data_IF_810396626423
#
_entry.id   IF_810396626423
#
_cell.length_a   1.000
_cell.length_b   1.000
_cell.length_c   1.000
_cell.angle_alpha   90.00
_cell.angle_beta   90.00
_cell.angle_gamma   90.00
#
_symmetry.space_group_name_H-M   'P 1'
#
loop_
_entity.id
_entity.type
_entity.pdbx_description
1 polymer ?
#
# COMPACT_ATOMS: atom_id res chain seq x y z
N UNK A 1 -9.08 -30.28 -2.56
CA UNK A 1 -9.94 -29.23 -2.48
C UNK A 1 -10.90 -28.86 -1.12
N UNK A 2 -9.62 -28.92 -0.17
CA UNK A 2 -10.55 -28.24 0.69
C UNK A 2 -8.80 -27.46 1.90
N UNK A 3 -7.52 -27.31 0.94
CA UNK A 3 -6.87 -26.72 1.80
C UNK A 3 -6.37 -25.61 1.55
N UNK A 4 -7.09 -25.10 0.70
CA UNK A 4 -6.15 -23.26 0.10
C UNK A 4 -7.02 -22.71 1.16
N UNK A 5 -8.83 -22.87 1.95
CA UNK A 5 -9.56 -21.64 2.62
C UNK A 5 -8.70 -21.44 4.06
N UNK A 6 -7.13 -22.13 4.19
CA UNK A 6 -6.61 -21.23 5.64
C UNK A 6 -5.86 -20.20 5.43
N UNK A 7 -5.39 -19.98 3.66
CA UNK A 7 -4.48 -19.23 3.42
C UNK A 7 -5.26 -17.29 3.27
N UNK A 8 -6.45 -17.46 3.78
CA UNK A 8 -7.45 -16.13 3.54
C UNK A 8 -6.94 -15.47 5.00
N UNK A 9 -6.39 -15.88 5.94
CA UNK A 9 -6.60 -15.42 7.57
C UNK A 9 -5.15 -14.95 7.73
N UNK A 10 -4.18 -15.08 6.89
CA UNK A 10 -2.69 -14.71 7.39
C UNK A 10 -2.27 -13.14 6.57
N UNK A 11 -2.99 -12.65 5.72
CA UNK A 11 -2.96 -11.34 5.53
C UNK A 11 -2.81 -10.32 6.34
N UNK A 12 -3.42 -10.57 7.70
CA UNK A 12 -4.07 -9.60 8.26
C UNK A 12 -3.14 -9.29 9.55
N UNK A 13 -1.89 -9.91 9.79
CA UNK A 13 -1.21 -9.96 10.73
C UNK A 13 0.51 -10.44 10.56
N UNK A 14 1.06 -9.53 9.47
CA UNK A 14 2.09 -9.62 9.21
C UNK A 14 2.92 -8.10 9.38
N UNK A 15 2.48 -7.30 10.36
CA UNK A 15 3.39 -6.18 10.48
C UNK A 15 4.14 -6.84 11.28
N UNK A 16 4.74 -7.40 11.39
CA UNK A 16 6.54 -7.64 12.22
C UNK A 16 7.05 -6.44 13.07
N UNK A 17 6.45 -6.34 13.96
CA UNK A 17 7.10 -5.32 14.96
C UNK A 17 8.35 -5.51 15.16
N UNK A 18 9.33 -4.95 14.20
CA UNK A 18 10.48 -4.04 14.45
C UNK A 18 10.97 -3.20 15.13
N UNK A 19 11.22 -3.07 16.29
CA UNK A 19 12.25 -1.63 16.83
C UNK A 19 11.25 -0.75 16.73
N UNK A 20 10.28 0.15 17.95
CA UNK A 20 10.56 1.32 18.19
C UNK A 20 11.96 1.74 18.27
N UNK A 21 11.85 2.53 17.14
CA UNK A 21 12.62 3.10 16.87
C UNK A 21 12.80 4.60 17.51
N UNK A 22 13.56 4.59 18.36
CA UNK A 22 13.68 5.98 19.47
C UNK A 22 13.50 7.28 18.58
N UNK A 23 12.12 8.30 18.53
CA UNK A 23 12.87 9.19 17.77
C UNK A 23 13.40 10.29 17.97
N UNK A 24 14.72 10.24 17.54
CA UNK A 24 15.65 11.33 17.05
C UNK A 24 16.06 11.68 15.85
N UNK A 25 15.74 10.83 14.85
CA UNK A 25 16.58 11.03 13.51
C UNK A 25 15.34 11.49 12.60
N UNK A 26 15.72 11.92 11.63
CA UNK A 26 15.11 12.91 10.37
C UNK A 26 13.21 12.35 10.32
N UNK A 27 12.85 13.39 10.09
CA UNK A 27 11.08 13.49 10.04
C UNK A 27 11.42 12.39 8.26
N UNK A 28 10.42 10.88 8.66
CA UNK A 28 9.75 9.90 7.68
C UNK A 28 9.92 10.44 6.40
N UNK A 29 9.25 11.63 6.07
CA UNK A 29 8.98 12.67 4.94
C UNK A 29 10.74 13.16 4.54
N UNK A 30 11.21 13.19 4.95
CA UNK A 30 12.53 13.62 4.40
C UNK A 30 13.15 12.17 3.87
N UNK A 31 13.18 11.12 4.33
CA UNK A 31 13.57 9.65 3.60
C UNK A 31 12.85 9.26 2.05
N UNK A 32 11.41 9.98 2.13
CA UNK A 32 10.56 9.44 0.52
C UNK A 32 10.84 10.43 -0.06
N UNK A 33 11.60 11.60 0.01
CA UNK A 33 11.83 12.23 -1.33
C UNK A 33 11.73 11.39 -2.58
N UNK A 34 10.47 12.45 -3.46
CA UNK A 34 10.79 12.03 -5.00
C UNK A 34 9.21 12.02 -5.26
N UNK A 35 9.07 11.71 -6.90
CA UNK A 35 7.69 11.35 -7.34
C UNK A 35 6.94 9.89 -7.00
N UNK A 36 6.08 9.74 -6.81
CA UNK A 36 5.83 8.11 -6.91
C UNK A 36 4.24 7.70 -7.41
N UNK A 37 4.30 6.43 -8.18
CA UNK A 37 3.13 6.42 -9.19
C UNK A 37 2.62 5.35 -8.42
N UNK A 38 0.99 4.67 -8.87
CA UNK A 38 0.63 3.56 -8.32
C UNK A 38 1.59 2.29 -8.72
N UNK A 39 1.50 1.25 -7.39
CA UNK A 39 2.79 0.15 -7.65
C UNK A 39 2.14 -1.03 -8.56
N UNK A 40 0.87 -1.30 -8.52
CA UNK A 40 0.75 -2.50 -8.89
C UNK A 40 0.55 -2.43 -10.83
N UNK A 41 0.13 -1.32 -10.99
CA UNK A 41 0.18 -1.24 -12.65
C UNK A 41 1.71 -1.46 -13.18
N UNK A 42 2.61 -1.25 -12.19
CA UNK A 42 4.09 -1.26 -12.67
C UNK A 42 4.45 -2.92 -12.38
N UNK A 43 3.76 -3.50 -11.42
CA UNK A 43 4.36 -4.89 -10.93
C UNK A 43 3.70 -5.92 -12.00
N UNK A 44 2.35 -5.23 -12.63
CA UNK A 44 1.50 -6.09 -13.45
C UNK A 44 1.84 -5.99 -15.19
N UNK A 45 2.84 -5.38 -15.21
CA UNK A 45 3.50 -5.45 -16.55
C UNK A 45 4.18 -6.68 -17.14
N UNK A 46 3.79 -6.68 -18.92
CA UNK A 46 3.87 -8.24 -18.86
C UNK A 46 5.69 -8.29 -18.85
N UNK A 47 6.52 -7.61 -18.83
CA UNK A 47 7.86 -7.89 -18.41
C UNK A 47 8.27 -8.01 -17.42
N UNK A 48 7.26 -8.39 -16.60
CA UNK A 48 7.60 -8.45 -15.00
C UNK A 48 7.35 -10.15 -15.00
N UNK A 49 6.40 -11.08 -15.95
CA UNK A 49 5.56 -11.97 -15.80
C UNK A 49 6.67 -13.43 -14.88
N UNK A 50 7.59 -13.17 -15.74
CA UNK A 50 8.86 -14.46 -15.51
C UNK A 50 9.08 -14.34 -14.19
N UNK A 51 9.64 -12.96 -13.62
CA UNK A 51 10.23 -12.49 -12.03
C UNK A 51 8.74 -12.83 -11.38
N UNK A 52 7.73 -12.84 -11.41
CA UNK A 52 6.49 -13.21 -10.67
C UNK A 52 6.60 -14.78 -10.42
N UNK A 53 6.58 -15.50 -11.74
CA UNK A 53 6.72 -16.83 -11.88
C UNK A 53 7.81 -17.47 -11.23
N UNK A 54 9.20 -16.81 -11.09
CA UNK A 54 10.58 -17.05 -10.45
C UNK A 54 10.51 -17.31 -8.85
N UNK A 55 9.52 -16.08 -8.10
CA UNK A 55 9.56 -16.00 -6.94
C UNK A 55 7.96 -17.33 -6.66
N UNK A 56 7.25 -16.93 -7.29
CA UNK A 56 6.08 -17.93 -6.46
C UNK A 56 6.37 -19.24 -7.07
N UNK A 57 6.91 -19.71 -7.47
CA UNK A 57 6.91 -21.55 -8.31
C UNK A 57 7.75 -22.15 -6.85
N UNK A 58 8.82 -21.31 -6.43
CA UNK A 58 9.45 -21.94 -5.23
C UNK A 58 8.23 -22.19 -3.44
N UNK A 59 7.81 -21.46 -3.87
CA UNK A 59 6.70 -21.58 -2.97
C UNK A 59 5.46 -22.22 -2.95
N UNK A 60 5.11 -22.52 -3.91
CA UNK A 60 3.72 -23.00 -4.59
C UNK A 60 3.83 -24.76 -5.41
N UNK A 61 5.00 -24.31 -6.17
CA UNK A 61 4.88 -25.48 -6.96
C UNK A 61 4.65 -25.10 -8.54
N UNK A 62 4.96 -25.70 -9.46
CA UNK A 62 5.01 -24.86 -10.87
C UNK A 62 3.77 -25.38 -11.30
N UNK A 63 2.41 -26.24 -10.67
CA UNK A 63 1.30 -26.65 -11.03
C UNK A 63 0.61 -25.23 -10.20
N UNK A 64 0.53 -24.86 -9.74
CA UNK A 64 -0.11 -23.48 -9.14
C UNK A 64 0.94 -22.27 -9.14
N UNK A 65 1.68 -21.69 -9.70
CA UNK A 65 2.34 -21.06 -9.43
C UNK A 65 1.61 -19.62 -10.55
N UNK A 66 1.12 -19.95 -11.39
CA UNK A 66 0.23 -18.91 -12.43
C UNK A 66 -1.18 -18.38 -11.68
N UNK A 67 -1.72 -19.44 -11.32
CA UNK A 67 -2.72 -19.03 -10.86
C UNK A 67 -2.45 -18.18 -9.49
N UNK A 68 -2.05 -18.34 -8.60
CA UNK A 68 -1.15 -17.33 -7.14
C UNK A 68 -0.73 -16.95 -7.76
N UNK A 69 0.08 -16.14 -9.29
CA UNK A 69 0.64 -15.04 -9.35
C UNK A 69 -1.03 -14.24 -10.10
N UNK A 70 -1.32 -14.65 -10.70
CA UNK A 70 -3.08 -13.78 -10.92
C UNK A 70 -3.54 -14.02 -9.87
N UNK A 71 -4.25 -14.90 -8.74
CA UNK A 71 -4.39 -14.41 -7.33
C UNK A 71 -3.94 -12.82 -6.76
N UNK A 72 -2.50 -13.50 -6.48
CA UNK A 72 -1.48 -11.83 -5.73
C UNK A 72 -1.87 -10.33 -6.50
N UNK A 73 -1.63 -10.67 -8.03
CA UNK A 73 -1.96 -9.36 -8.79
C UNK A 73 -3.22 -9.02 -8.55
N UNK A 74 -4.57 -9.48 -8.52
CA UNK A 74 -6.00 -9.65 -8.34
C UNK A 74 -6.16 -8.91 -6.84
N UNK A 75 -5.94 -9.28 -5.57
CA UNK A 75 -5.93 -9.10 -4.42
C UNK A 75 -5.49 -7.35 -4.20
N UNK A 76 -4.64 -6.76 -4.77
CA UNK A 76 -4.50 -5.44 -4.57
C UNK A 76 -5.45 -4.41 -5.96
N UNK A 77 -5.67 -4.67 -6.89
CA UNK A 77 -6.70 -4.27 -7.99
C UNK A 77 -8.06 -4.16 -7.91
N UNK A 78 -8.96 -4.40 -6.32
CA UNK A 78 -10.02 -4.16 -6.21
C UNK A 78 -10.83 -2.11 -6.58
N UNK A 79 -11.92 -2.71 -6.81
CA UNK A 79 -12.38 -1.22 -7.09
C UNK A 79 -13.50 -0.58 -5.99
N UNK A 80 -13.42 -1.34 -4.68
CA UNK A 80 -14.92 -1.11 -4.15
C UNK A 80 -13.73 -1.26 -2.53
N UNK A 81 -13.96 -0.18 -1.82
CA UNK A 81 -13.86 0.10 -0.55
C UNK A 81 -15.32 0.49 0.05
N UNK A 82 -14.59 1.34 1.88
CA UNK A 82 -15.89 1.61 2.47
C UNK A 82 -16.66 0.44 2.51
N UNK A 83 -17.93 0.91 3.31
CA UNK A 83 -18.92 0.06 3.60
C UNK A 83 -19.55 -0.49 2.37
N UNK A 84 -19.39 -0.62 1.17
CA UNK A 84 -19.81 -1.19 -0.44
C UNK A 84 -18.55 -2.24 0.12
N UNK A 85 -17.41 -2.28 0.13
CA UNK A 85 -16.41 -3.52 0.16
C UNK A 85 -17.00 -4.47 1.62
N UNK A 86 -16.97 -3.49 2.79
CA UNK A 86 -17.59 -4.44 3.52
C UNK A 86 -18.80 -5.21 3.50
N UNK A 87 -19.82 -5.09 3.27
CA UNK A 87 -21.12 -5.93 2.49
C UNK A 87 -20.96 -6.96 1.30
N UNK A 88 -19.95 -6.42 0.42
CA UNK A 88 -19.55 -7.18 -0.71
C UNK A 88 -18.65 -8.28 0.24
N UNK A 89 -17.91 -7.94 0.86
CA UNK A 89 -16.64 -9.14 1.35
C UNK A 89 -17.83 -10.07 2.85
N UNK A 90 -18.66 -9.54 3.03
CA UNK A 90 -19.43 -10.37 3.87
C UNK A 90 -20.10 -11.34 3.59
N UNK A 91 -20.72 -10.86 2.39
CA UNK A 91 -21.46 -11.58 1.19
C UNK A 91 -20.99 -12.41 0.67
N UNK A 92 -19.72 -12.40 0.00
CA UNK A 92 -18.95 -13.36 -0.55
C UNK A 92 -17.11 -13.01 -0.25
N UNK A 93 -17.00 -13.80 0.89
CA UNK A 93 -15.48 -13.75 1.17
C UNK A 93 -14.03 -13.96 0.31
N UNK A 94 -14.54 -14.57 -0.36
CA UNK A 94 -13.71 -15.55 -1.61
C UNK A 94 -13.35 -14.66 -2.46
N UNK A 95 -14.11 -13.50 -2.29
CA UNK A 95 -14.27 -12.46 -3.34
C UNK A 95 -12.94 -11.03 -2.66
N UNK A 96 -12.53 -10.98 -1.37
CA UNK A 96 -12.01 -10.44 -0.61
C UNK A 96 -10.60 -9.92 -1.60
N UNK A 97 -10.94 -8.22 -1.86
CA UNK A 97 -9.81 -7.69 -2.61
C UNK A 97 -9.72 -6.29 -1.66
N UNK A 98 -8.15 -5.31 -1.97
CA UNK A 98 -8.29 -4.55 -1.41
C UNK A 98 -7.96 -3.19 -2.52
N UNK A 99 -8.36 -1.68 -2.63
CA UNK A 99 -8.01 -1.29 -3.56
C UNK A 99 -6.95 -0.61 -3.36
N UNK A 100 -5.83 -1.06 -3.82
CA UNK A 100 -4.50 -0.19 -3.54
C UNK A 100 -3.96 0.60 -4.37
N UNK A 101 -5.14 1.94 -4.78
CA UNK A 101 -5.14 2.64 -6.04
C UNK A 101 -5.29 4.46 -5.16
N UNK A 102 -4.61 5.42 -5.99
CA UNK A 102 -4.98 6.58 -5.51
C UNK A 102 -6.22 7.06 -5.49
N UNK A 103 -6.92 7.69 -4.55
CA UNK A 103 -8.51 8.37 -4.73
C UNK A 103 -8.06 9.69 -4.90
N UNK A 104 -9.52 9.97 -5.32
CA UNK A 104 -9.59 11.63 -5.60
C UNK A 104 -8.80 12.11 -6.98
N UNK A 105 -8.93 10.98 -7.88
CA UNK A 105 -8.37 11.25 -9.12
C UNK A 105 -6.83 11.72 -9.15
N UNK A 106 -5.76 11.25 -8.10
CA UNK A 106 -4.84 11.97 -8.07
C UNK A 106 -3.94 10.70 -9.07
N UNK A 107 -2.94 11.18 -9.41
CA UNK A 107 -2.24 9.87 -11.06
C UNK A 107 -0.97 9.64 -10.72
N UNK A 108 -0.20 10.94 -10.12
CA UNK A 108 1.20 10.62 -8.76
C UNK A 108 0.96 11.72 -7.92
N UNK A 109 1.81 11.09 -7.03
CA UNK A 109 1.89 12.10 -5.44
C UNK A 109 3.92 12.74 -5.51
N UNK A 110 4.23 13.91 -5.33
CA UNK A 110 5.17 14.35 -4.86
C UNK A 110 5.14 14.34 -3.52
N UNK A 111 6.43 14.38 -2.78
CA UNK A 111 7.18 14.35 -1.61
C UNK A 111 8.38 15.57 -1.97
N UNK A 112 8.24 16.99 -1.59
CA UNK A 112 9.60 17.55 -1.51
C UNK A 112 9.47 18.36 -0.30
N UNK A 113 10.74 18.23 0.20
CA UNK A 113 10.72 18.48 1.84
C UNK A 113 9.40 18.11 2.99
N UNK A 114 8.26 19.17 3.63
CA UNK A 114 7.17 18.68 3.90
C UNK A 114 6.30 18.79 3.22
N UNK A 115 6.62 19.39 2.40
CA UNK A 115 5.40 19.40 1.13
C UNK A 115 5.02 18.38 0.37
N UNK A 116 3.75 17.51 0.48
CA UNK A 116 2.94 16.44 -0.15
C UNK A 116 2.24 17.09 -1.30
N UNK A 117 2.52 16.68 -2.87
CA UNK A 117 1.18 17.08 -4.00
C UNK A 117 1.16 15.98 -4.47
N UNK A 118 -0.19 16.12 -5.21
CA UNK A 118 -0.85 15.25 -6.12
C UNK A 118 -1.05 16.13 -7.33
N UNK A 119 -0.90 15.10 -8.53
CA UNK A 119 -1.22 15.76 -10.07
C UNK A 119 -2.34 14.02 -10.54
N UNK A 120 -3.22 14.72 -11.75
CA UNK A 120 -3.95 13.92 -11.85
C UNK A 120 -3.36 13.59 -13.40
N UNK A 121 -4.08 12.52 -14.43
CA UNK A 121 -2.87 12.35 -15.06
C UNK A 121 -2.75 12.85 -16.66
N UNK A 122 -3.22 14.27 -16.59
CA UNK A 122 -2.50 15.42 -17.66
C UNK A 122 -1.97 16.66 -16.73
N UNK A 123 -1.51 16.11 -15.80
CA UNK A 123 -0.13 16.80 -14.54
C UNK A 123 -0.95 17.97 -14.18
N UNK A 124 -2.90 18.23 -14.16
CA UNK A 124 -2.93 19.12 -13.15
C UNK A 124 -2.64 19.25 -11.66
N UNK A 125 -2.37 19.70 -11.36
CA UNK A 125 -2.44 19.98 -9.24
C UNK A 125 -3.64 19.68 -9.06
N UNK A 126 -4.11 18.44 -7.93
CA UNK A 126 -5.15 18.29 -7.43
C UNK A 126 -5.01 19.21 -5.52
N UNK A 127 -3.94 18.89 -5.22
CA UNK A 127 -3.73 18.85 -4.43
C UNK A 127 -2.14 19.57 -4.26
N UNK A 128 -1.89 20.34 -2.96
CA UNK A 128 -0.54 20.85 -2.44
C UNK A 128 -0.24 21.88 -1.28
N UNK A 129 0.44 20.32 0.00
CA UNK A 129 0.62 21.18 1.30
C UNK A 129 1.55 21.30 2.11
N UNK A 130 1.68 21.62 2.88
CA UNK A 130 3.00 21.51 3.40
C UNK A 130 2.11 20.44 5.06
N UNK A 131 3.23 19.41 5.64
CA UNK A 131 2.61 18.59 6.63
C UNK A 131 3.76 18.38 7.52
N UNK A 132 3.16 18.35 8.89
CA UNK A 132 3.81 18.02 10.24
C UNK A 132 3.32 16.68 10.85
N UNK A 133 4.73 15.75 11.08
CA UNK A 133 4.45 14.70 12.27
C UNK A 133 3.42 14.94 13.11
N UNK A 134 2.45 14.00 13.72
CA UNK A 134 2.15 13.80 14.61
C UNK A 134 2.19 12.13 15.69
N UNK A 135 2.36 12.94 16.85
CA UNK A 135 2.66 11.73 17.77
C UNK A 135 1.19 11.22 17.86
N UNK A 136 0.77 10.01 16.91
CA UNK A 136 -0.74 9.27 17.25
C UNK A 136 -0.50 7.83 17.98
N UNK A 137 -1.03 7.31 19.23
CA UNK A 137 -0.65 5.98 19.17
C UNK A 137 -1.54 5.09 18.50
N UNK A 138 -1.21 4.17 17.69
CA UNK A 138 -1.53 3.16 16.88
C UNK A 138 -1.12 1.75 16.86
N UNK A 139 -1.88 0.72 16.78
CA UNK A 139 -1.41 -0.48 16.88
C UNK A 139 -0.83 -1.19 15.81
N UNK A 140 -0.37 -0.29 14.69
CA UNK A 140 0.17 -0.83 13.53
C UNK A 140 1.04 0.01 13.07
N UNK A 141 1.80 0.58 13.94
CA UNK A 141 3.30 1.56 13.76
C UNK A 141 2.85 2.67 12.97
N UNK A 142 2.15 3.05 12.08
CA UNK A 142 1.94 4.09 11.24
C UNK A 142 2.26 5.32 11.87
N UNK A 143 2.96 5.97 10.61
CA UNK A 143 3.57 7.21 10.96
C UNK A 143 2.25 8.68 10.26
N UNK A 144 2.04 8.94 11.47
CA UNK A 144 1.26 10.18 10.72
C UNK A 144 1.50 11.92 10.92
N UNK A 145 0.95 12.33 9.63
CA UNK A 145 1.14 13.55 9.26
C UNK A 145 -0.39 13.91 9.24
N UNK A 146 -0.17 15.54 9.10
CA UNK A 146 -1.17 16.65 9.04
C UNK A 146 -0.79 17.95 8.42
N UNK A 147 -1.44 18.62 7.82
CA UNK A 147 -1.71 19.90 7.15
C UNK A 147 -2.50 20.82 8.28
N UNK A 148 -1.98 21.98 8.12
CA UNK A 148 -2.92 22.99 8.88
C UNK A 148 -4.38 23.96 7.71
N UNK A 149 -3.81 23.25 6.58
CA UNK A 149 -4.51 23.98 5.51
C UNK A 149 -6.01 23.84 5.46
N UNK A 150 -6.75 24.49 5.67
CA UNK A 150 -8.41 24.00 5.63
C UNK A 150 -9.25 23.98 4.57
N UNK A 151 -8.54 23.61 3.96
CA UNK A 151 -9.35 23.70 2.16
C UNK A 151 -8.69 22.13 1.57
N UNK A 152 -7.96 21.23 2.83
CA UNK A 152 -6.95 20.47 2.23
C UNK A 152 -8.52 19.20 1.95
N UNK A 153 -9.09 19.21 2.53
CA UNK A 153 -10.15 18.01 2.26
C UNK A 153 -9.64 16.25 2.45
N UNK A 154 -9.68 15.70 1.61
CA UNK A 154 -8.80 14.43 2.21
C UNK A 154 -8.17 13.81 1.92
N UNK A 155 -7.39 15.04 1.71
CA UNK A 155 -5.75 15.39 1.76
C UNK A 155 -4.92 15.74 3.05
N UNK A 156 -6.22 16.19 4.10
CA UNK A 156 -5.62 16.89 5.36
C UNK A 156 -4.98 15.61 6.37
N UNK A 157 -4.82 14.74 6.32
CA UNK A 157 -4.30 14.17 7.10
C UNK A 157 -3.42 12.72 5.84
N UNK A 158 -2.66 12.04 6.59
CA UNK A 158 -1.61 11.39 6.22
C UNK A 158 -1.13 10.28 7.36
N UNK A 159 -1.35 8.46 7.14
CA UNK A 159 -0.67 7.88 7.40
C UNK A 159 -0.08 6.74 6.47
N UNK A 160 1.44 6.42 6.76
CA UNK A 160 2.32 5.92 6.20
C UNK A 160 2.95 4.83 7.35
N UNK A 161 3.01 3.59 6.28
CA UNK A 161 3.68 2.20 6.90
C UNK A 161 5.27 2.68 7.15
N UNK A 162 5.87 2.64 8.07
CA UNK A 162 7.33 3.07 7.72
C UNK A 162 8.17 1.89 7.39
N UNK A 163 7.42 0.63 7.44
CA UNK A 163 8.59 -1.08 6.87
C UNK A 163 8.43 -1.13 5.23
N UNK A 164 8.38 -0.34 4.50
CA UNK A 164 8.58 -0.52 3.24
C UNK A 164 9.14 0.31 2.34
N UNK A 165 10.53 1.04 2.97
CA UNK A 165 11.18 1.81 2.33
C UNK A 165 12.50 1.61 2.52
N UNK A 166 13.25 0.36 3.01
CA UNK A 166 15.06 0.47 2.79
C UNK A 166 15.46 0.22 1.70
N UNK A 167 15.06 -1.15 1.64
CA UNK A 167 15.07 -2.38 -0.18
C UNK A 167 14.34 -2.22 -0.97
N UNK A 168 13.31 -1.71 -0.92
CA UNK A 168 11.87 -2.02 -2.23
C UNK A 168 11.86 -0.91 -2.87
N UNK A 169 11.85 0.29 -2.60
CA UNK A 169 11.40 1.81 -2.79
C UNK A 169 10.25 2.06 -3.13
N UNK A 170 8.93 1.17 -2.61
CA UNK A 170 7.84 1.45 -2.53
C UNK A 170 7.36 2.25 -1.26
N UNK A 171 5.90 2.48 -1.32
CA UNK A 171 5.26 3.02 -0.12
C UNK A 171 4.02 2.58 0.37
N UNK A 172 3.41 2.39 1.36
CA UNK A 172 2.12 2.13 1.67
C UNK A 172 1.31 3.00 2.50
N UNK A 173 0.23 3.84 2.22
CA UNK A 173 0.00 4.90 2.75
C UNK A 173 -1.40 4.71 2.36
N UNK A 174 -2.41 5.77 3.80
CA UNK A 174 -3.74 6.34 2.93
C UNK A 174 -3.74 7.79 3.52
N UNK A 175 -4.82 8.11 3.03
CA UNK A 175 -5.00 10.02 3.40
C UNK A 175 -6.38 9.89 3.20
N UNK A 176 -6.89 10.91 4.29
CA UNK A 176 -8.48 10.50 4.94
C UNK A 176 -8.44 12.72 5.08
N UNK A 177 -9.86 13.17 5.28
CA UNK A 177 -10.04 14.42 5.81
C UNK A 177 -10.12 13.97 7.22
N UNK A 178 -10.88 12.81 8.34
CA UNK A 178 -10.95 12.58 9.24
C UNK A 178 -9.82 11.39 9.86
N UNK A 179 -9.30 12.08 10.68
CA UNK A 179 -7.93 10.68 11.22
C UNK A 179 -8.82 9.37 11.65
N UNK A 180 -10.12 9.48 11.74
CA UNK A 180 -10.23 8.35 12.63
C UNK A 180 -10.35 7.21 11.06
N UNK A 181 -10.43 7.51 9.97
CA UNK A 181 -10.76 6.56 9.12
C UNK A 181 -9.61 6.43 8.39
N UNK A 182 -8.24 6.72 9.11
CA UNK A 182 -7.20 6.18 8.80
C UNK A 182 -6.39 5.25 10.02
N UNK A 183 -7.23 5.03 11.03
CA UNK A 183 -7.36 3.80 12.01
C UNK A 183 -7.32 2.86 11.78
N UNK A 184 -7.97 2.12 10.92
CA UNK A 184 -8.45 0.66 10.25
C UNK A 184 -9.16 0.29 9.11
N UNK A 185 -8.23 -0.49 8.72
CA UNK A 185 -8.08 -1.39 7.48
C UNK A 185 -9.47 -1.98 7.04
N UNK A 186 -10.43 -2.22 8.02
CA UNK A 186 -11.12 -2.97 7.57
C UNK A 186 -12.79 -2.45 8.34
N UNK A 187 -12.85 -1.11 8.56
CA UNK A 187 -14.08 -0.13 9.21
C UNK A 187 -13.93 1.18 8.54
N UNK A 188 -14.88 1.34 8.47
CA UNK A 188 -15.16 2.89 8.38
C UNK A 188 -15.14 3.49 6.66
N UNK A 189 -14.89 4.24 6.34
CA UNK A 189 -15.51 4.78 4.97
C UNK A 189 -14.30 4.22 4.35
N UNK A 190 -13.06 3.74 4.60
CA UNK A 190 -11.73 3.45 3.76
C UNK A 190 -12.01 2.16 4.05
N UNK A 191 -12.66 1.09 4.59
CA UNK A 191 -12.50 -0.11 4.74
C UNK A 191 -11.78 -0.86 3.84
N UNK A 192 -10.62 -1.88 3.13
CA UNK A 192 -10.33 -2.28 2.34
C UNK A 192 -9.31 -1.17 1.40
N UNK A 193 -9.49 -0.36 1.39
CA UNK A 193 -8.36 0.67 0.73
C UNK A 193 -6.55 0.64 1.22
N UNK A 194 -5.71 1.16 0.92
CA UNK A 194 -4.71 0.86 0.58
C UNK A 194 -3.45 1.08 -0.31
N UNK A 195 -3.05 2.61 -0.06
CA UNK A 195 -2.22 3.14 -1.64
C UNK A 195 -1.12 2.40 -1.92
N UNK A 196 -1.09 1.14 -2.65
CA UNK A 196 0.55 0.81 -2.99
C UNK A 196 1.29 1.93 -3.87
N UNK A 197 2.18 2.55 -3.38
CA UNK A 197 3.19 3.36 -5.11
C UNK A 197 4.21 2.97 -4.55
N UNK A 198 5.08 3.24 -5.77
CA UNK A 198 6.37 3.24 -6.05
C UNK A 198 7.47 4.42 -6.74
N UNK A 199 8.09 4.61 -6.72
CA UNK A 199 9.31 5.79 -7.28
C UNK A 199 9.11 5.77 -8.43
N UNK A 200 8.66 6.87 -8.94
CA UNK A 200 8.92 7.18 -10.76
C UNK A 200 9.72 6.44 -11.34
N UNK A 201 10.88 6.80 -10.68
CA UNK A 201 12.53 6.51 -11.58
C UNK A 201 12.88 4.87 -10.85
N UNK A 202 11.77 4.36 -10.18
CA UNK A 202 11.91 3.37 -9.89
C UNK A 202 13.36 2.06 -11.00
N UNK A 203 14.25 1.54 -10.48
CA UNK A 203 14.69 0.62 -11.30
C UNK A 203 14.26 -1.01 -11.01
N UNK A 204 14.53 -0.84 -12.59
CA UNK A 204 14.19 -2.67 -12.91
C UNK A 204 14.57 -3.55 -11.67
N UNK A 205 15.77 -3.36 -10.80
CA UNK A 205 16.19 -4.15 -9.49
C UNK A 205 15.44 -3.98 -8.46
N UNK A 206 14.70 -2.57 -8.22
CA UNK A 206 13.93 -2.51 -7.15
C UNK A 206 12.22 -3.13 -7.39
N UNK A 207 11.91 -2.96 -8.77
CA UNK A 207 10.75 -3.55 -9.10
C UNK A 207 10.90 -5.05 -8.64
N UNK A 208 11.82 -5.91 -9.02
CA UNK A 208 11.99 -7.17 -8.95
C UNK A 208 12.43 -7.39 -7.66
N UNK A 209 12.83 -6.70 -6.67
CA UNK A 209 12.87 -6.32 -5.13
C UNK A 209 11.14 -6.21 -4.51
N UNK A 210 10.43 -5.50 -5.03
CA UNK A 210 8.75 -5.42 -4.50
C UNK A 210 8.25 -6.49 -5.25
N UNK A 211 8.78 -7.68 -6.06
CA UNK A 211 7.99 -8.18 -6.65
C UNK A 211 7.99 -9.72 -5.75
N UNK A 212 9.59 -9.77 -5.20
CA UNK A 212 10.00 -10.59 -4.49
C UNK A 212 9.19 -10.09 -3.04
N UNK A 213 9.23 -9.44 -2.59
CA UNK A 213 9.05 -8.91 -0.91
C UNK A 213 7.50 -9.74 -1.23
N UNK A 214 6.62 -8.80 -1.68
CA UNK A 214 5.37 -9.10 -2.25
C UNK A 214 5.31 -10.42 -2.01
N UNK A 215 5.77 -11.26 -2.84
CA UNK A 215 5.32 -13.02 -2.88
C UNK A 215 5.97 -13.66 -2.42
N UNK A 216 6.59 -12.97 -1.25
CA UNK A 216 7.28 -13.71 0.23
C UNK A 216 6.47 -13.60 1.34
N UNK A 217 5.98 -12.21 1.32
CA UNK A 217 4.72 -11.72 2.45
C UNK A 217 3.74 -12.73 2.37
N UNK A 218 3.67 -13.03 1.30
CA UNK A 218 1.69 -13.60 1.04
C UNK A 218 1.75 -15.15 1.15
N UNK A 219 3.02 -15.47 0.94
CA UNK A 219 3.39 -16.60 0.68
C UNK A 219 4.06 -17.77 1.15
N UNK A 220 4.81 -17.17 2.68
CA UNK A 220 5.93 -17.77 3.42
C UNK A 220 5.11 -18.25 4.64
N UNK A 221 4.99 -19.60 4.62
CA UNK A 221 4.56 -19.96 5.90
C UNK A 221 5.31 -19.50 7.15
N UNK A 222 3.99 -18.37 8.06
CA UNK A 222 5.03 -18.85 9.53
C UNK A 222 5.38 -19.40 10.09
N UNK A 223 6.71 -19.52 10.93
CA UNK A 223 7.19 -20.98 11.27
C UNK A 223 6.66 -20.50 13.08
#
# INVERSE_FOLDING_TARGET
MKKWLSLLLSLVCLFSFSAVATAEDADFLSQIQGTFVELFPVLSEEQYHDAWLNNVTPLVGEEAAEDTVSYLLYMCTGDLYGQEAIDAYEADPDSMRFDCYYLGGVAKMTVEGNTISGVDADGNVIFRHEYTAMDVENENGFLFYQTADADAGQFTYFAFSPDTMEDTWHLEFRYAEDLNDLQSWFEGNYAYWNVGAIAEDATEEQVLAAINLFATENLSEEE
#
